data_IF_957481641645
#
_entry.id   IF_957481641645
#
_cell.length_a   1.000
_cell.length_b   1.000
_cell.length_c   1.000
_cell.angle_alpha   90.00
_cell.angle_beta   90.00
_cell.angle_gamma   90.00
#
_symmetry.space_group_name_H-M   'P 1'
#
loop_
_entity.id
_entity.type
_entity.pdbx_description
1 polymer ?
#
# COMPACT_ATOMS: atom_id res chain seq x y z
N UNK A 1 -7.57 38.68 -14.04
CA UNK A 1 -7.83 39.80 -12.94
C UNK A 1 -7.66 39.39 -11.70
N UNK A 2 -6.28 38.84 -11.73
CA UNK A 2 -5.45 38.72 -10.08
C UNK A 2 -3.96 38.95 -10.01
N UNK A 3 -4.18 40.82 -10.48
CA UNK A 3 -2.95 41.41 -10.02
C UNK A 3 -3.10 42.17 -8.77
N UNK A 4 -2.64 42.30 -8.13
CA UNK A 4 -1.87 43.65 -7.31
C UNK A 4 -2.67 44.04 -5.70
N UNK A 5 -3.89 43.63 -5.17
CA UNK A 5 -3.61 43.77 -4.02
C UNK A 5 -3.63 42.29 -3.10
N UNK A 6 -2.79 42.55 -1.96
CA UNK A 6 -2.78 41.39 -1.38
C UNK A 6 -3.66 40.69 -0.90
N UNK A 7 -4.38 39.68 -1.05
CA UNK A 7 -5.10 39.13 0.00
C UNK A 7 -5.29 39.02 1.80
N UNK A 8 -6.44 38.37 2.13
CA UNK A 8 -6.50 39.06 3.63
C UNK A 8 -5.08 38.53 4.47
N UNK A 9 -4.38 37.72 4.19
CA UNK A 9 -3.38 37.27 4.62
C UNK A 9 -1.88 38.19 4.63
N UNK A 10 -2.13 38.84 3.80
CA UNK A 10 -0.85 40.23 3.13
C UNK A 10 -1.05 41.24 4.10
N UNK A 11 -2.47 41.38 4.91
CA UNK A 11 -2.60 42.80 5.53
C UNK A 11 -2.05 42.90 6.83
N UNK A 12 -1.51 41.58 6.97
CA UNK A 12 -0.95 41.51 8.32
C UNK A 12 0.83 40.45 8.51
N UNK A 13 0.94 40.13 7.04
CA UNK A 13 2.42 39.81 6.56
C UNK A 13 2.85 39.86 5.44
N UNK A 14 4.15 40.37 5.54
CA UNK A 14 5.10 40.69 4.75
C UNK A 14 6.12 39.65 4.48
N UNK A 15 5.79 38.72 5.34
CA UNK A 15 7.31 37.87 5.01
C UNK A 15 6.92 36.56 3.49
N UNK A 16 8.22 35.62 3.09
CA UNK A 16 7.86 34.57 1.78
C UNK A 16 6.62 34.16 2.39
N UNK A 17 5.81 34.34 1.28
CA UNK A 17 4.70 33.36 1.40
C UNK A 17 4.63 32.49 0.48
N UNK A 18 3.89 31.38 -0.05
CA UNK A 18 3.19 30.02 -1.18
C UNK A 18 2.19 30.12 -0.64
N UNK A 19 0.97 29.63 -1.74
CA UNK A 19 -0.44 28.97 -1.38
C UNK A 19 -0.02 27.37 -1.63
N UNK A 20 -0.59 26.88 -0.91
CA UNK A 20 -0.18 25.23 -1.46
C UNK A 20 -0.81 24.60 -2.27
N UNK A 21 -0.26 23.77 -3.28
CA UNK A 21 -0.71 23.02 -4.32
C UNK A 21 -0.34 21.49 -4.08
N UNK A 22 -0.97 20.66 -4.52
CA UNK A 22 -0.82 19.20 -4.59
C UNK A 22 0.79 19.55 -5.49
N UNK A 23 1.41 18.51 -4.14
CA UNK A 23 2.87 18.27 -5.07
C UNK A 23 4.05 19.52 -4.86
N UNK A 24 3.53 20.43 -4.12
CA UNK A 24 4.47 21.62 -3.86
C UNK A 24 5.39 20.81 -2.86
N UNK A 25 6.38 21.00 -2.96
CA UNK A 25 8.08 20.99 -1.95
C UNK A 25 8.59 22.35 -1.11
N UNK A 26 8.62 21.80 -0.05
CA UNK A 26 9.78 23.28 0.59
C UNK A 26 11.18 21.83 0.87
N UNK A 27 12.14 22.76 0.16
CA UNK A 27 13.51 22.05 0.45
C UNK A 27 14.29 23.38 1.77
N UNK A 28 14.18 22.99 2.98
CA UNK A 28 14.58 23.63 4.13
C UNK A 28 15.93 23.32 4.37
N UNK A 29 16.98 24.36 4.21
CA UNK A 29 18.31 24.22 4.79
C UNK A 29 18.56 25.30 6.02
N UNK A 30 19.80 25.46 6.78
CA UNK A 30 20.37 26.05 7.51
C UNK A 30 19.98 27.66 6.91
N UNK A 31 20.34 27.83 5.82
CA UNK A 31 20.90 29.20 4.74
C UNK A 31 19.19 29.68 4.27
N UNK A 32 18.21 28.73 3.80
CA UNK A 32 17.56 29.33 2.83
C UNK A 32 15.89 28.47 2.83
N UNK A 33 15.12 28.60 2.52
CA UNK A 33 13.67 27.58 2.15
C UNK A 33 13.57 27.86 0.59
N UNK A 34 13.47 26.80 -0.08
CA UNK A 34 13.34 27.27 -1.37
C UNK A 34 11.77 26.04 -1.60
N UNK A 35 11.18 26.82 -2.70
CA UNK A 35 10.01 26.13 -2.84
C UNK A 35 9.83 25.51 -4.95
N UNK A 36 9.31 24.28 -4.78
CA UNK A 36 9.42 23.45 -6.36
C UNK A 36 8.16 23.03 -6.36
N UNK A 37 8.26 22.29 -7.49
CA UNK A 37 6.87 21.35 -7.63
C UNK A 37 7.43 20.16 -8.26
N UNK A 38 6.76 19.42 -7.09
CA UNK A 38 7.60 17.34 -7.49
C UNK A 38 6.42 17.34 -8.43
N UNK A 39 7.61 16.78 -9.72
CA UNK A 39 6.83 15.77 -10.59
C UNK A 39 6.97 14.45 -10.51
N UNK A 40 5.72 13.70 -10.29
CA UNK A 40 5.71 12.55 -9.42
C UNK A 40 4.92 11.80 -10.60
N UNK A 41 4.96 10.58 -10.85
CA UNK A 41 4.66 10.07 -11.62
C UNK A 41 3.37 8.95 -11.84
N UNK A 42 2.26 9.49 -12.15
CA UNK A 42 0.50 8.85 -12.24
C UNK A 42 0.90 7.34 -11.92
N UNK A 43 1.84 6.58 -12.92
CA UNK A 43 2.01 4.81 -12.76
C UNK A 43 2.83 4.45 -11.76
N UNK A 44 2.83 5.22 -10.58
CA UNK A 44 3.60 4.79 -9.05
C UNK A 44 3.44 3.41 -8.65
N UNK A 45 4.37 2.58 -8.03
CA UNK A 45 4.06 1.55 -7.06
C UNK A 45 4.44 1.50 -6.08
N UNK A 46 4.36 0.56 -5.13
CA UNK A 46 5.56 0.79 -3.73
C UNK A 46 6.42 0.75 -3.83
N UNK A 47 7.94 1.27 -3.41
CA UNK A 47 8.94 1.22 -3.66
C UNK A 47 9.79 -0.29 -3.06
N UNK A 48 10.45 -0.77 -3.33
CA UNK A 48 11.33 -2.21 -2.52
C UNK A 48 11.67 -1.53 -1.16
N UNK A 49 10.74 -2.53 0.02
CA UNK A 49 11.49 -2.64 1.41
C UNK A 49 12.48 -1.84 1.53
N UNK A 50 12.26 -0.91 2.61
CA UNK A 50 13.86 -0.54 3.14
C UNK A 50 14.38 -1.40 4.56
N UNK A 51 13.57 -2.60 5.01
CA UNK A 51 14.11 -3.36 5.73
C UNK A 51 13.56 -4.80 5.39
N UNK A 52 14.17 -5.54 5.86
CA UNK A 52 13.55 -7.52 5.81
C UNK A 52 12.49 -7.67 5.54
N UNK A 53 11.63 -8.37 5.08
CA UNK A 53 10.63 -9.05 4.99
C UNK A 53 10.07 -9.95 6.36
N UNK A 54 9.33 -9.70 7.31
CA UNK A 54 8.79 -10.61 7.78
C UNK A 54 7.58 -11.02 7.80
N UNK A 55 7.41 -12.49 8.00
CA UNK A 55 6.91 -13.16 7.86
C UNK A 55 5.44 -12.44 8.87
N UNK A 56 4.51 -12.86 7.70
CA UNK A 56 2.97 -12.77 8.62
C UNK A 56 2.78 -13.74 9.69
N UNK A 57 2.76 -13.70 11.49
CA UNK A 57 2.54 -14.29 12.15
C UNK A 57 0.77 -14.77 12.53
N UNK A 58 0.91 -15.63 12.64
CA UNK A 58 -0.56 -16.37 12.97
C UNK A 58 -0.61 -15.59 14.62
N UNK A 59 0.15 -15.33 15.07
CA UNK A 59 -0.46 -14.50 16.40
C UNK A 59 -0.99 -13.32 16.24
N UNK A 60 -0.98 -12.57 15.56
CA UNK A 60 -1.68 -11.52 15.13
C UNK A 60 -3.24 -11.53 15.16
N UNK A 61 -3.42 -12.86 14.57
CA UNK A 61 -5.50 -13.23 14.63
C UNK A 61 -5.11 -13.62 16.13
N UNK A 62 -4.58 -14.47 16.87
CA UNK A 62 -4.70 -14.68 18.26
C UNK A 62 -5.00 -13.34 19.27
N UNK A 63 -4.29 -12.83 18.73
CA UNK A 63 -3.87 -11.40 19.83
C UNK A 63 -5.72 -11.11 19.65
N UNK A 64 -5.82 -10.09 18.12
CA UNK A 64 -7.02 -9.88 18.05
C UNK A 64 -8.35 -10.81 18.54
N UNK A 65 -8.05 -11.83 18.18
CA UNK A 65 -9.24 -13.06 18.94
C UNK A 65 -9.23 -12.51 21.10
N UNK A 66 -8.77 -12.61 21.38
CA UNK A 66 -8.17 -12.17 22.45
C UNK A 66 -8.62 -10.94 23.38
N UNK A 67 -8.59 -10.17 22.73
CA UNK A 67 -8.83 -8.70 22.92
C UNK A 67 -10.14 -8.27 22.56
N UNK A 68 -10.94 -9.12 21.96
CA UNK A 68 -12.42 -9.04 21.56
C UNK A 68 -13.08 -9.97 22.05
N UNK A 69 -12.38 -10.87 22.89
CA UNK A 69 -13.13 -12.04 22.84
C UNK A 69 -14.15 -12.89 22.27
N UNK A 70 -13.45 -13.17 20.99
CA UNK A 70 -14.12 -13.75 19.78
C UNK A 70 -12.95 -15.42 19.79
N UNK A 71 -13.91 -16.26 19.21
CA UNK A 71 -13.60 -17.53 19.02
C UNK A 71 -12.42 -17.56 17.83
N UNK A 72 -11.33 -17.71 18.03
CA UNK A 72 -10.02 -17.67 17.41
C UNK A 72 -10.62 -18.50 15.93
N UNK A 73 -11.41 -19.60 15.84
CA UNK A 73 -11.21 -20.28 14.61
C UNK A 73 -12.83 -19.66 14.07
N UNK A 74 -13.11 -18.38 14.83
CA UNK A 74 -14.54 -17.66 14.16
C UNK A 74 -14.04 -16.41 13.72
N UNK A 75 -12.18 -16.22 13.41
CA UNK A 75 -11.92 -15.04 13.12
C UNK A 75 -11.68 -15.30 11.32
N UNK A 76 -11.73 -16.12 10.78
CA UNK A 76 -11.74 -16.36 9.17
C UNK A 76 -13.58 -16.86 8.50
N UNK A 77 -13.17 -16.76 7.46
CA UNK A 77 -14.34 -17.03 6.59
C UNK A 77 -15.38 -18.23 6.89
N UNK A 78 -16.40 -18.11 7.77
CA UNK A 78 -17.45 -18.92 7.76
C UNK A 78 -17.56 -19.94 6.97
N UNK A 79 -18.11 -21.06 6.55
CA UNK A 79 -18.51 -22.03 5.65
C UNK A 79 -19.01 -21.68 5.34
N UNK A 80 -20.32 -21.14 5.01
CA UNK A 80 -21.06 -20.46 3.86
C UNK A 80 -20.33 -19.41 3.13
N UNK A 81 -19.39 -18.67 3.53
CA UNK A 81 -18.61 -18.41 2.55
C UNK A 81 -17.85 -18.82 1.77
N UNK A 82 -17.08 -19.96 2.36
CA UNK A 82 -16.21 -20.58 1.95
C UNK A 82 -16.53 -21.32 0.91
N UNK A 83 -17.76 -22.04 0.79
CA UNK A 83 -18.61 -22.84 0.26
C UNK A 83 -18.95 -22.38 -0.96
N UNK A 84 -19.04 -21.29 -1.26
CA UNK A 84 -19.00 -20.42 -2.71
C UNK A 84 -17.98 -19.87 -3.62
N UNK A 85 -16.79 -20.86 -2.71
CA UNK A 85 -15.72 -20.95 -3.85
C UNK A 85 -15.98 -21.16 -5.37
N UNK A 86 -15.75 -20.85 -6.16
CA UNK A 86 -15.43 -21.41 -7.24
C UNK A 86 -14.00 -21.99 -8.18
N UNK A 87 -14.22 -23.59 -8.08
CA UNK A 87 -12.50 -24.32 -8.73
C UNK A 87 -12.57 -23.63 -10.52
N UNK A 88 -10.97 -22.95 -10.34
CA UNK A 88 -10.40 -22.16 -11.28
C UNK A 88 -9.42 -23.01 -11.56
N UNK A 89 -8.86 -24.28 -11.16
CA UNK A 89 -7.86 -25.09 -11.36
C UNK A 89 -7.21 -25.46 -12.73
N UNK A 90 -8.08 -25.35 -13.35
CA UNK A 90 -7.89 -26.20 -15.13
C UNK A 90 -7.34 -24.49 -15.46
N UNK A 91 -7.85 -23.29 -15.22
CA UNK A 91 -7.13 -22.14 -16.03
C UNK A 91 -6.07 -21.41 -15.14
N UNK A 92 -5.68 -22.04 -13.82
CA UNK A 92 -4.23 -21.37 -12.93
C UNK A 92 -2.94 -22.25 -13.13
N UNK A 93 -3.47 -23.52 -13.16
CA UNK A 93 -2.47 -24.26 -13.03
C UNK A 93 -1.50 -24.43 -14.58
N UNK A 94 -1.99 -24.24 -15.36
CA UNK A 94 -1.17 -23.83 -16.94
C UNK A 94 -0.87 -22.44 -16.61
N UNK A 95 -0.88 -21.64 -15.92
CA UNK A 95 -0.28 -20.25 -15.33
C UNK A 95 1.25 -20.25 -14.73
N UNK A 96 0.67 -21.71 -14.01
CA UNK A 96 1.75 -21.67 -12.99
C UNK A 96 2.97 -22.37 -13.61
N UNK A 97 3.09 -23.68 -14.60
CA UNK A 97 3.83 -24.08 -15.38
C UNK A 97 4.30 -23.45 -15.98
N UNK A 98 3.96 -22.35 -16.53
CA UNK A 98 4.28 -21.38 -18.34
C UNK A 98 5.40 -20.27 -17.11
N UNK A 99 4.86 -19.95 -16.18
CA UNK A 99 5.85 -19.73 -14.80
C UNK A 99 6.86 -20.25 -14.89
N UNK A 100 6.96 -21.32 -14.36
CA UNK A 100 8.10 -22.18 -13.87
C UNK A 100 9.48 -22.16 -15.00
N UNK A 101 8.58 -22.41 -16.25
CA UNK A 101 9.22 -22.53 -17.07
C UNK A 101 10.30 -21.50 -18.13
N UNK A 102 9.46 -20.69 -18.22
CA UNK A 102 9.60 -19.01 -18.47
C UNK A 102 10.31 -18.27 -17.21
N UNK A 103 10.77 -18.57 -16.14
CA UNK A 103 11.72 -18.38 -15.23
C UNK A 103 12.82 -18.88 -15.12
N UNK A 104 12.97 -20.54 -15.32
CA UNK A 104 13.34 -21.53 -15.16
C UNK A 104 13.73 -21.78 -13.61
N UNK A 105 12.35 -21.32 -12.85
CA UNK A 105 12.21 -21.67 -11.39
C UNK A 105 10.46 -22.71 -10.70
N UNK A 106 10.98 -23.52 -10.51
CA UNK A 106 9.32 -24.37 -10.00
C UNK A 106 9.19 -23.07 -8.53
N UNK A 107 7.64 -23.45 -9.17
CA UNK A 107 6.52 -22.41 -8.39
C UNK A 107 5.53 -23.68 -8.57
N UNK A 108 5.27 -24.20 -6.84
CA UNK A 108 4.58 -24.99 -6.96
C UNK A 108 2.81 -24.70 -6.88
N UNK A 109 1.90 -25.24 -7.58
CA UNK A 109 0.66 -24.79 -7.50
C UNK A 109 0.13 -25.33 -5.93
N UNK A 110 -0.67 -23.92 -5.30
CA UNK A 110 -1.16 -24.51 -3.95
C UNK A 110 -1.92 -25.31 -3.52
N UNK A 111 -1.94 -26.72 -3.47
CA UNK A 111 -2.74 -27.58 -3.57
C UNK A 111 -3.96 -27.24 -2.11
N UNK A 112 -5.10 -27.58 -2.37
CA UNK A 112 -6.49 -27.51 -1.68
C UNK A 112 -6.06 -28.52 -0.45
N UNK A 113 -5.61 -27.81 0.64
CA UNK A 113 -5.34 -28.12 2.01
C UNK A 113 -4.63 -28.00 3.14
N UNK A 114 -3.36 -27.28 1.98
CA UNK A 114 -2.30 -26.15 2.72
C UNK A 114 -2.29 -24.89 2.67
N UNK A 115 -3.52 -24.89 4.45
CA UNK A 115 -3.36 -23.58 5.10
C UNK A 115 -2.73 -23.12 4.90
N UNK A 116 -2.33 -22.01 5.24
CA UNK A 116 -1.09 -21.01 5.29
C UNK A 116 -1.55 -20.29 6.37
#
# INVERSE_FOLDING_TARGET
>A
MWESDGGPTRAKYDGPLSLAEDYMVWNVTKDSIRVCMAEVDHHTWAPPLAAPAKPLSLDDRKAFAKEYGLDQKKVGFSDFTSSGYWNVDDVLRPIYEEASKALGRDFPYPEEGKKQ
#
